data_IF_280176666110
#
_entry.id   IF_280176666110
#
_cell.length_a   1.000
_cell.length_b   1.000
_cell.length_c   1.000
_cell.angle_alpha   90.00
_cell.angle_beta   90.00
_cell.angle_gamma   90.00
#
_symmetry.space_group_name_H-M   'P 1'
#
loop_
_entity.id
_entity.type
_entity.pdbx_description
1 polymer ?
#
# COMPACT_ATOMS: atom_id res chain seq x y z
N UNK A 1 -2.57 0.10 -23.36
CA UNK A 1 -1.66 -0.66 -22.81
C UNK A 1 -0.37 -0.19 -22.39
N UNK A 2 -0.84 0.47 -20.89
CA UNK A 2 0.77 1.40 -20.64
C UNK A 2 1.24 0.72 -19.40
N UNK A 3 2.87 1.04 -19.34
CA UNK A 3 3.73 0.55 -18.50
C UNK A 3 3.99 2.00 -17.44
N UNK A 4 4.14 1.28 -16.09
CA UNK A 4 4.55 1.51 -14.63
C UNK A 4 5.75 1.13 -14.65
N UNK A 5 6.64 2.46 -13.50
CA UNK A 5 7.68 1.41 -13.03
C UNK A 5 7.50 1.93 -11.58
N UNK A 6 7.72 0.22 -10.53
CA UNK A 6 7.16 0.22 -9.69
C UNK A 6 7.94 0.35 -8.75
N UNK A 7 7.69 0.77 -7.33
CA UNK A 7 8.18 1.25 -6.07
C UNK A 7 7.93 0.87 -5.07
N UNK A 8 8.59 -0.33 -4.26
CA UNK A 8 8.16 -0.70 -3.12
C UNK A 8 8.71 -0.70 -1.94
N UNK A 9 8.07 -0.04 -1.07
CA UNK A 9 8.38 0.78 0.12
C UNK A 9 9.83 1.81 -0.04
N UNK A 10 9.69 2.54 -0.79
CA UNK A 10 10.67 3.63 -1.26
C UNK A 10 11.80 3.33 -2.01
N UNK A 11 11.69 1.76 -2.01
CA UNK A 11 12.62 1.17 -2.86
C UNK A 11 12.41 0.92 -4.54
N UNK A 12 13.19 1.55 -5.43
CA UNK A 12 13.11 1.50 -6.69
C UNK A 12 13.11 -0.28 -7.33
N UNK A 13 12.10 -0.74 -7.80
CA UNK A 13 12.56 -2.52 -8.25
C UNK A 13 12.41 -1.93 -9.66
N UNK A 14 12.86 -3.66 -10.36
CA UNK A 14 12.86 -3.50 -11.65
C UNK A 14 11.19 -3.95 -12.29
N UNK A 15 10.85 -4.22 -11.31
CA UNK A 15 9.14 -4.35 -11.92
C UNK A 15 9.02 -3.03 -12.48
N UNK A 16 7.73 -3.71 -13.68
CA UNK A 16 6.96 -3.06 -14.72
C UNK A 16 5.65 -3.27 -14.62
N UNK A 17 4.68 -2.51 -13.87
CA UNK A 17 3.10 -2.63 -13.94
C UNK A 17 2.51 -2.34 -15.36
N UNK A 18 1.21 -2.95 -15.46
CA UNK A 18 0.76 -3.21 -16.96
C UNK A 18 -0.21 -2.20 -16.43
N UNK A 19 -1.27 -1.19 -17.22
CA UNK A 19 -2.32 -0.68 -16.75
C UNK A 19 -3.48 -0.51 -18.53
N UNK A 20 -4.21 -1.58 -18.15
CA UNK A 20 -5.25 -1.97 -18.91
C UNK A 20 -6.60 -1.82 -18.35
N UNK A 21 -7.42 -0.84 -19.29
CA UNK A 21 -8.93 -0.52 -18.67
C UNK A 21 -9.02 -0.03 -17.53
N UNK A 22 -8.35 0.80 -17.12
CA UNK A 22 -8.45 1.26 -15.89
C UNK A 22 -7.86 0.28 -14.50
N UNK A 23 -7.36 -0.63 -14.48
CA UNK A 23 -6.69 -1.79 -13.76
C UNK A 23 -5.12 -2.11 -14.04
N UNK A 24 -4.71 -2.39 -12.65
CA UNK A 24 -3.11 -2.21 -12.82
C UNK A 24 -2.83 -3.87 -12.06
N UNK A 25 -2.43 -3.84 -12.98
CA UNK A 25 -1.69 -5.56 -13.12
C UNK A 25 0.19 -5.35 -12.82
N UNK A 26 0.34 -6.41 -12.03
CA UNK A 26 1.64 -6.24 -11.40
C UNK A 26 2.28 -7.75 -12.27
N UNK A 27 3.67 -8.02 -12.47
CA UNK A 27 3.99 -9.45 -12.62
C UNK A 27 4.33 -10.39 -11.08
N UNK A 28 3.30 -11.07 -11.80
CA UNK A 28 3.13 -11.49 -9.76
C UNK A 28 3.91 -12.20 -9.29
N UNK A 29 4.83 -13.18 -9.73
CA UNK A 29 5.92 -13.71 -9.32
C UNK A 29 7.01 -12.98 -8.71
N UNK A 30 7.26 -11.87 -9.51
CA UNK A 30 8.57 -10.92 -8.99
C UNK A 30 7.38 -9.64 -8.14
N UNK A 31 6.34 -9.35 -8.36
CA UNK A 31 5.68 -8.85 -7.31
C UNK A 31 5.57 -9.01 -5.70
N UNK A 32 5.17 -10.14 -5.49
CA UNK A 32 5.19 -11.15 -4.76
C UNK A 32 6.38 -11.62 -3.85
N UNK A 33 7.70 -11.64 -4.61
CA UNK A 33 8.88 -11.72 -3.76
C UNK A 33 8.85 -10.44 -3.28
N UNK A 34 8.75 -9.42 -4.16
CA UNK A 34 9.36 -7.66 -3.81
C UNK A 34 8.30 -7.54 -2.29
N UNK A 35 7.11 -7.88 -2.14
CA UNK A 35 6.20 -7.59 -1.22
C UNK A 35 6.24 -8.55 0.23
N UNK A 36 7.05 -9.93 -0.06
CA UNK A 36 7.28 -10.62 0.83
C UNK A 36 5.90 -11.54 0.71
N UNK A 37 5.48 -11.88 -0.08
CA UNK A 37 4.51 -12.75 -0.52
C UNK A 37 4.55 -13.86 -1.52
N UNK A 38 3.84 -14.71 -1.60
CA UNK A 38 4.16 -16.03 -2.90
C UNK A 38 3.03 -16.18 -3.43
N UNK A 39 3.13 -16.07 -4.96
CA UNK A 39 1.56 -16.72 -5.80
C UNK A 39 2.26 -18.36 -5.76
N UNK A 40 1.02 -19.00 -5.54
CA UNK A 40 1.07 -20.48 -5.62
C UNK A 40 -0.20 -21.00 -5.92
N UNK A 41 -0.61 -22.63 -6.65
CA UNK A 41 -1.57 -23.08 -6.61
C UNK A 41 -2.23 -23.69 -5.23
N UNK A 42 -3.35 -23.33 -4.59
CA UNK A 42 -3.99 -23.69 -3.57
C UNK A 42 -4.53 -25.39 -4.24
N UNK A 43 -3.57 -26.56 -3.09
CA UNK A 43 -3.98 -27.84 -3.03
C UNK A 43 -3.79 -28.19 -4.32
N UNK A 44 -3.88 -29.82 -5.12
CA UNK A 44 -3.48 -30.34 -6.36
C UNK A 44 -4.59 -29.96 -6.99
N UNK A 45 -4.96 -29.30 -7.95
CA UNK A 45 -5.86 -28.54 -8.96
C UNK A 45 -6.72 -27.24 -8.45
N UNK A 46 -6.02 -27.03 -7.32
CA UNK A 46 -7.10 -25.59 -6.73
C UNK A 46 -6.92 -24.51 -7.49
N UNK A 47 -7.73 -23.37 -7.41
CA UNK A 47 -7.65 -22.11 -7.68
C UNK A 47 -5.30 -21.50 -7.33
N UNK A 48 -5.55 -20.45 -8.25
CA UNK A 48 -3.90 -19.51 -8.36
C UNK A 48 -4.62 -19.02 -6.99
N UNK A 49 -3.32 -18.83 -5.91
CA UNK A 49 -3.54 -17.74 -5.11
C UNK A 49 -2.37 -16.99 -4.47
N UNK A 50 -2.51 -15.93 -4.33
CA UNK A 50 -1.43 -14.64 -3.30
C UNK A 50 -1.35 -15.29 -2.10
N UNK A 51 -0.70 -16.11 -1.27
CA UNK A 51 -0.28 -15.77 -0.04
C UNK A 51 0.89 -15.04 0.68
N UNK A 52 0.42 -14.73 1.90
CA UNK A 52 1.78 -13.97 2.66
C UNK A 52 1.18 -14.55 4.12
N UNK A 53 2.10 -14.70 5.09
CA UNK A 53 1.78 -15.92 5.91
C UNK A 53 0.81 -17.05 6.33
N UNK A 54 -0.36 -16.55 6.61
CA UNK A 54 -1.45 -17.21 6.96
C UNK A 54 -2.45 -17.14 5.81
N UNK A 55 -2.24 -15.75 5.18
CA UNK A 55 -3.58 -15.38 4.33
C UNK A 55 -3.18 -15.57 2.82
N UNK A 56 -4.19 -16.41 2.71
CA UNK A 56 -4.28 -16.78 0.75
C UNK A 56 -5.01 -16.10 0.42
N UNK A 57 -5.33 -15.14 -0.65
CA UNK A 57 -6.27 -14.98 -1.82
C UNK A 57 -6.48 -15.47 -2.85
N UNK A 58 -7.27 -16.28 -3.30
CA UNK A 58 -7.76 -16.93 -4.58
C UNK A 58 -7.50 -15.92 -5.47
N UNK A 59 -6.91 -16.27 -6.65
CA UNK A 59 -7.58 -15.08 -7.68
C UNK A 59 -8.07 -15.85 -8.88
N UNK A 60 -9.06 -15.13 -9.38
CA UNK A 60 -9.99 -15.97 -10.30
C UNK A 60 -9.31 -15.85 -11.92
N UNK A 61 -8.79 -17.32 -12.19
CA UNK A 61 -8.01 -17.66 -13.64
C UNK A 61 -9.25 -17.83 -14.38
N UNK A 62 -10.48 -18.58 -14.04
CA UNK A 62 -11.02 -18.68 -15.05
C UNK A 62 -12.33 -17.53 -15.25
N UNK A 63 -12.19 -17.03 -16.75
CA UNK A 63 -12.92 -15.48 -17.05
C UNK A 63 -11.86 -14.26 -16.78
N UNK A 64 -10.83 -14.42 -16.53
CA UNK A 64 -10.02 -13.11 -16.86
C UNK A 64 -9.96 -11.96 -16.29
N UNK A 65 -10.56 -11.52 -14.98
CA UNK A 65 -10.51 -10.26 -14.20
C UNK A 65 -9.05 -10.31 -13.71
N UNK A 66 -9.11 -11.05 -13.29
CA UNK A 66 -7.95 -11.12 -12.13
C UNK A 66 -6.27 -11.35 -12.51
N UNK A 67 -6.40 -12.05 -13.43
CA UNK A 67 -4.75 -12.42 -14.03
C UNK A 67 -5.05 -12.35 -15.77
N UNK A 68 -3.37 -12.06 -16.02
CA UNK A 68 -3.16 -11.92 -17.95
C UNK A 68 -2.34 -12.19 -18.16
N UNK A 69 -1.65 -12.56 -19.27
CA UNK A 69 -0.21 -13.20 -19.93
C UNK A 69 -0.42 -11.99 -20.61
N UNK A 70 0.90 -11.87 -20.69
CA UNK A 70 1.66 -11.18 -21.53
C UNK A 70 3.19 -11.29 -21.65
N UNK A 71 3.66 -11.46 -22.76
CA UNK A 71 4.70 -11.88 -23.19
C UNK A 71 5.20 -13.49 -22.92
N UNK A 72 4.31 -14.15 -22.04
CA UNK A 72 4.70 -15.50 -21.10
C UNK A 72 4.64 -15.06 -19.36
N UNK A 73 4.71 -14.09 -19.19
CA UNK A 73 4.94 -13.49 -18.28
C UNK A 73 3.49 -13.10 -17.47
N UNK A 74 3.09 -13.96 -16.22
CA UNK A 74 1.81 -13.70 -15.52
C UNK A 74 1.85 -12.67 -14.86
N UNK A 75 0.40 -11.60 -15.15
CA UNK A 75 0.50 -11.00 -14.09
C UNK A 75 -0.40 -11.17 -13.34
N UNK A 76 -0.99 -10.76 -12.31
CA UNK A 76 -2.29 -10.49 -11.49
C UNK A 76 -2.65 -8.39 -11.33
N UNK A 77 -3.90 -8.88 -11.27
CA UNK A 77 -4.84 -7.58 -10.50
C UNK A 77 -4.51 -7.00 -9.11
N UNK A 78 -3.51 -6.02 -9.20
CA UNK A 78 -3.29 -5.10 -8.02
C UNK A 78 -4.57 -5.16 -6.87
N UNK A 79 -5.54 -4.50 -7.21
CA UNK A 79 -6.90 -4.80 -6.59
C UNK A 79 -7.48 -6.17 -6.14
N UNK A 80 -7.22 -7.05 -6.88
CA UNK A 80 -7.51 -8.16 -6.20
C UNK A 80 -7.30 -9.05 -4.80
N UNK A 81 -5.98 -8.66 -4.86
CA UNK A 81 -5.18 -8.93 -3.34
C UNK A 81 -4.45 -8.48 -2.82
N UNK A 82 -4.06 -7.05 -3.25
CA UNK A 82 -3.09 -6.01 -2.56
C UNK A 82 -3.90 -5.50 -1.18
N UNK A 83 -4.95 -5.26 -1.35
CA UNK A 83 -5.37 -4.54 -0.25
C UNK A 83 -5.64 -5.87 1.41
N UNK A 84 -6.12 -6.57 0.45
CA UNK A 84 -6.48 -8.14 1.77
C UNK A 84 -5.05 -8.29 2.28
N UNK A 85 -3.86 -8.02 1.47
CA UNK A 85 -2.56 -7.99 1.40
C UNK A 85 -2.00 -7.30 2.28
N UNK A 86 -2.53 -6.33 3.02
CA UNK A 86 -2.74 -5.04 3.53
C UNK A 86 -1.26 -4.42 3.13
N UNK A 87 -1.29 -4.32 1.48
CA UNK A 87 -0.80 -3.58 0.58
C UNK A 87 -1.40 -2.37 -0.22
N UNK A 88 -1.13 -1.03 0.02
CA UNK A 88 -1.24 0.24 -0.24
C UNK A 88 -0.70 0.27 -1.71
N UNK A 89 -1.24 1.35 -2.69
CA UNK A 89 -0.73 1.40 -3.60
C UNK A 89 -1.34 3.41 -4.38
N UNK A 90 -0.27 4.08 -5.05
CA UNK A 90 -1.00 4.77 -5.84
C UNK A 90 0.17 5.25 -6.95
N UNK A 91 -0.70 5.94 -7.81
CA UNK A 91 -0.28 6.05 -9.38
C UNK A 91 -0.08 7.37 -9.35
N UNK A 92 1.52 7.67 -9.45
CA UNK A 92 2.39 8.84 -9.78
C UNK A 92 3.24 9.13 -10.97
N UNK A 93 2.69 9.96 -12.00
CA UNK A 93 3.34 10.28 -13.05
C UNK A 93 4.35 8.95 -14.04
N UNK A 94 3.82 8.25 -14.24
CA UNK A 94 4.32 7.01 -14.83
C UNK A 94 5.02 5.93 -13.68
N UNK A 95 5.03 5.82 -12.34
CA UNK A 95 5.11 5.05 -11.23
C UNK A 95 4.10 4.34 -10.84
N UNK A 96 4.39 3.55 -10.25
CA UNK A 96 3.73 2.81 -9.44
C UNK A 96 4.12 2.85 -8.57
N UNK A 97 3.97 3.53 -6.95
CA UNK A 97 4.05 3.41 -5.21
C UNK A 97 3.64 2.74 -4.95
N UNK A 98 4.34 1.20 -4.11
CA UNK A 98 3.63 0.40 -3.04
C UNK A 98 4.20 0.40 -1.81
N UNK A 99 3.22 0.20 -0.86
CA UNK A 99 3.72 0.22 0.90
C UNK A 99 2.98 -0.98 0.70
N UNK A 100 4.15 -1.90 1.88
CA UNK A 100 4.01 -3.23 2.66
C UNK A 100 3.48 -2.54 3.85
N UNK A 101 2.97 -3.37 4.65
CA UNK A 101 2.84 -3.21 5.93
C UNK A 101 1.20 -2.58 6.47
N UNK A 102 0.55 -2.84 7.57
CA UNK A 102 -0.65 -2.28 7.60
C UNK A 102 -0.07 -0.85 7.90
N UNK A 103 -0.66 0.13 6.98
CA UNK A 103 -1.09 1.43 7.18
C UNK A 103 -1.51 1.73 8.83
N UNK A 104 -0.55 2.10 9.45
CA UNK A 104 -0.60 2.85 10.88
C UNK A 104 -0.70 4.33 9.98
N UNK A 105 -1.97 4.13 9.95
CA UNK A 105 -3.06 5.15 9.92
C UNK A 105 -2.71 6.22 11.01
N UNK A 106 -1.52 7.02 11.26
CA UNK A 106 -1.45 7.88 12.85
C UNK A 106 -0.30 7.06 13.06
N UNK A 107 0.39 8.15 14.54
CA UNK A 107 0.76 7.85 15.02
C UNK A 107 1.10 6.71 16.16
N UNK A 108 1.76 5.91 16.61
CA UNK A 108 1.49 5.01 17.79
C UNK A 108 2.02 5.09 18.93
N UNK A 109 2.01 4.78 19.70
CA UNK A 109 2.65 4.90 21.35
C UNK A 109 4.49 4.47 21.03
N UNK A 110 5.42 5.70 21.39
CA UNK A 110 6.50 5.75 20.94
C UNK A 110 6.68 6.98 20.09
N UNK A 111 6.25 6.69 18.61
CA UNK A 111 6.87 7.82 18.06
C UNK A 111 6.33 9.28 18.66
N UNK A 112 7.50 9.96 17.47
CA UNK A 112 7.27 11.31 17.90
C UNK A 112 5.98 12.08 17.43
N UNK A 113 4.77 13.20 18.10
CA UNK A 113 3.83 13.34 17.58
C UNK A 113 4.34 14.68 16.89
N UNK A 114 2.84 15.05 15.66
CA UNK A 114 3.71 15.18 14.61
C UNK A 114 3.78 16.94 15.04
N UNK A 115 4.62 17.73 14.66
CA UNK A 115 4.87 19.44 14.75
C UNK A 115 3.17 19.84 14.00
N UNK A 116 2.32 20.92 14.94
CA UNK A 116 2.35 21.88 14.38
C UNK A 116 1.61 23.16 14.80
N UNK A 117 1.23 23.94 14.20
CA UNK A 117 1.06 25.32 14.74
C UNK A 117 -0.14 25.99 14.65
N UNK A 118 -0.53 26.27 15.78
CA UNK A 118 -2.33 26.68 15.81
C UNK A 118 -2.19 28.39 16.83
N UNK A 119 -3.43 28.89 16.12
CA UNK A 119 -2.87 30.30 17.05
C UNK A 119 -3.98 29.96 18.53
N UNK A 120 -2.62 30.82 19.50
CA UNK A 120 -3.43 30.86 20.27
C UNK A 120 -4.91 30.98 20.69
N UNK A 121 -5.52 30.58 21.92
CA UNK A 121 -7.05 31.24 22.12
C UNK A 121 -6.94 32.29 22.03
N UNK A 122 -6.29 33.15 23.21
CA UNK A 122 -6.45 34.47 23.60
C UNK A 122 -5.86 35.91 23.03
N UNK A 123 -4.36 35.48 22.57
CA UNK A 123 -3.36 35.92 21.74
C UNK A 123 -3.67 36.16 20.49
N UNK A 124 -4.38 35.04 19.78
CA UNK A 124 -4.14 35.16 18.11
C UNK A 124 -2.81 34.10 17.86
N UNK A 125 -1.68 34.48 18.24
CA UNK A 125 0.01 34.23 18.40
C UNK A 125 0.08 33.11 17.74
N UNK A 126 0.75 32.77 16.61
CA UNK A 126 0.93 31.13 16.30
C UNK A 126 1.45 30.66 17.38
N UNK A 127 1.61 29.32 17.84
CA UNK A 127 1.85 28.23 19.27
C UNK A 127 2.27 27.32 18.49
N UNK A 128 3.35 26.78 18.15
CA UNK A 128 4.40 25.50 17.85
C UNK A 128 3.79 24.64 18.90
N UNK A 129 3.23 23.22 18.71
CA UNK A 129 3.59 22.26 19.18
C UNK A 129 5.15 21.71 19.74
N UNK A 130 5.88 22.36 18.47
CA UNK A 130 7.34 22.16 19.29
C UNK A 130 8.04 22.83 20.29
N UNK A 131 7.35 23.91 20.82
CA UNK A 131 7.42 24.46 22.16
C UNK A 131 7.48 23.96 23.39
N UNK A 132 6.42 22.61 23.31
CA UNK A 132 6.67 22.04 24.18
C UNK A 132 6.75 20.50 24.48
N UNK A 133 8.29 20.68 23.71
CA UNK A 133 9.18 19.24 23.21
C UNK A 133 9.98 19.20 24.84
N UNK A 134 9.78 18.05 25.21
CA UNK A 134 10.30 17.30 27.07
C UNK A 134 9.21 17.76 27.82
N UNK A 135 8.23 18.27 27.63
CA UNK A 135 7.42 18.64 28.45
C UNK A 135 6.17 17.71 28.41
N UNK A 136 5.03 17.12 29.54
CA UNK A 136 4.16 16.65 29.36
C UNK A 136 3.12 17.42 29.05
N UNK A 137 2.61 17.23 27.87
CA UNK A 137 1.55 17.77 27.11
C UNK A 137 0.44 17.09 26.41
N UNK A 138 -0.62 17.06 26.66
CA UNK A 138 -2.08 16.89 26.11
C UNK A 138 -2.63 17.68 25.33
N UNK A 139 -2.81 16.82 23.83
CA UNK A 139 -3.46 17.42 22.83
C UNK A 139 -4.69 16.63 22.39
N UNK A 140 -6.14 17.40 22.69
CA UNK A 140 -6.99 17.21 22.67
C UNK A 140 -7.81 17.80 21.40
N UNK A 141 -8.29 16.86 20.63
CA UNK A 141 -9.83 17.60 19.87
C UNK A 141 -10.95 17.48 19.83
N UNK A 142 -11.51 18.58 20.30
CA UNK A 142 -13.42 18.67 20.39
C UNK A 142 -13.92 19.23 19.16
N UNK A 143 -14.97 18.23 18.94
CA UNK A 143 -16.02 18.40 17.85
C UNK A 143 -17.19 18.38 18.01
N UNK A 144 -17.93 19.10 17.95
CA UNK A 144 -19.28 20.07 18.35
C UNK A 144 -20.56 19.52 17.32
N UNK A 145 -20.32 18.39 16.25
CA UNK A 145 -21.15 17.86 15.86
C UNK A 145 -21.63 16.83 16.38
#
# INVERSE_FOLDING_TARGET
MSTLSVVVDQQKTALAAKVQDGQIYVPLDDFCSAVNAEAKILEENGPLAVCRDDLCIPLNVVGTEDTLTVDGLLFGRLGAFGEPLGVSWTQNNGSLVVMTGQMVAGLGIGNAPPAFTLPDMYSGVPVSSSDYMGKKTVFYMWASW
#
